data_IF_551112382178
#
_entry.id   IF_551112382178
#
_cell.length_a   1.000
_cell.length_b   1.000
_cell.length_c   1.000
_cell.angle_alpha   90.00
_cell.angle_beta   90.00
_cell.angle_gamma   90.00
#
_symmetry.space_group_name_H-M   'P 1'
#
loop_
_entity.id
_entity.type
_entity.pdbx_description
1 polymer ?
#
# COMPACT_ATOMS: atom_id res chain seq x y z
N UNK A 1 -51.98 -24.21 23.60
CA UNK A 1 -53.25 -23.51 24.02
C UNK A 1 -52.12 -23.37 25.59
N UNK A 2 -52.67 -21.70 25.98
CA UNK A 2 -52.08 -21.30 27.80
C UNK A 2 -52.16 -21.87 28.39
N UNK A 3 -51.23 -21.61 29.48
CA UNK A 3 -51.17 -21.47 31.28
C UNK A 3 -50.32 -22.00 31.77
N UNK A 4 -48.78 -21.62 31.71
CA UNK A 4 -48.99 -20.65 33.25
C UNK A 4 -48.79 -21.41 34.70
N UNK A 5 -47.83 -21.55 35.10
CA UNK A 5 -47.41 -21.87 36.91
C UNK A 5 -46.31 -20.94 37.33
N UNK A 6 -47.50 -20.08 38.24
CA UNK A 6 -47.08 -18.72 39.12
C UNK A 6 -46.29 -19.67 40.44
N UNK A 7 -45.17 -19.63 40.72
CA UNK A 7 -45.26 -19.05 41.82
C UNK A 7 -43.64 -18.88 42.48
N UNK A 8 -43.44 -17.66 43.67
CA UNK A 8 -42.67 -17.77 44.81
C UNK A 8 -40.88 -17.60 44.40
N UNK A 9 -40.49 -16.44 44.60
CA UNK A 9 -39.75 -16.31 45.57
C UNK A 9 -39.26 -14.57 45.35
N UNK A 10 -39.82 -14.06 46.43
CA UNK A 10 -39.42 -12.32 47.00
C UNK A 10 -38.41 -13.01 48.16
N UNK A 11 -36.90 -12.47 47.63
CA UNK A 11 -36.37 -11.75 48.78
C UNK A 11 -35.22 -11.23 47.85
N UNK A 12 -34.14 -9.85 48.62
CA UNK A 12 -32.94 -9.48 47.83
C UNK A 12 -33.18 -8.98 46.25
N UNK A 13 -33.03 -7.67 46.34
CA UNK A 13 -32.10 -6.60 46.68
C UNK A 13 -32.74 -4.97 47.03
N UNK A 14 -33.09 -4.33 47.81
CA UNK A 14 -32.71 -3.30 48.12
C UNK A 14 -31.54 -2.77 48.10
N UNK A 15 -31.20 -1.90 47.26
CA UNK A 15 -29.53 -1.22 47.01
C UNK A 15 -29.25 -1.02 45.54
N UNK A 16 -29.68 -0.08 44.89
CA UNK A 16 -29.83 0.11 43.73
C UNK A 16 -29.88 1.75 43.27
N UNK A 17 -30.26 2.31 43.90
CA UNK A 17 -30.05 3.71 44.09
C UNK A 17 -29.03 4.84 44.48
N UNK A 18 -28.26 4.20 45.18
CA UNK A 18 -26.63 5.28 45.17
C UNK A 18 -25.08 5.25 44.47
N UNK A 19 -25.37 4.92 43.38
CA UNK A 19 -23.80 5.05 42.81
C UNK A 19 -23.88 5.60 41.32
N UNK A 20 -25.17 5.92 40.80
CA UNK A 20 -24.72 6.88 39.68
C UNK A 20 -24.68 8.42 39.29
N UNK A 21 -24.10 8.19 40.39
CA UNK A 21 -23.21 10.16 41.05
C UNK A 21 -22.18 10.51 41.32
N UNK A 22 -20.93 9.73 40.25
CA UNK A 22 -19.58 10.14 40.11
C UNK A 22 -19.27 9.77 38.37
N UNK A 23 -20.05 10.23 37.77
CA UNK A 23 -19.09 10.65 36.14
C UNK A 23 -19.95 11.78 35.73
N UNK A 24 -19.75 12.65 36.44
CA UNK A 24 -19.95 13.81 36.18
C UNK A 24 -18.75 14.74 35.77
N UNK A 25 -18.73 14.78 34.45
CA UNK A 25 -17.73 15.94 33.59
C UNK A 25 -16.38 15.34 32.42
N UNK A 26 -16.81 14.53 31.75
CA UNK A 26 -15.57 14.39 30.42
C UNK A 26 -16.88 14.13 29.36
N UNK A 27 -17.58 14.58 29.36
CA UNK A 27 -18.25 15.31 27.64
C UNK A 27 -17.25 15.88 27.51
N UNK A 28 -17.10 15.26 25.89
CA UNK A 28 -15.87 16.06 24.74
C UNK A 28 -16.67 17.55 24.68
N UNK A 29 -16.09 18.62 25.74
CA UNK A 29 -16.57 20.07 25.18
C UNK A 29 -16.21 21.14 24.55
N UNK A 30 -17.00 21.21 23.69
CA UNK A 30 -16.71 22.00 22.40
C UNK A 30 -15.96 22.76 22.81
N UNK A 31 -14.85 23.23 22.03
CA UNK A 31 -13.68 24.36 22.37
C UNK A 31 -13.90 25.01 22.93
N UNK A 32 -13.29 25.57 24.11
CA UNK A 32 -13.72 27.09 24.52
C UNK A 32 -13.25 28.37 23.98
N UNK A 33 -13.89 29.77 24.15
CA UNK A 33 -13.66 30.57 23.16
C UNK A 33 -12.23 30.94 23.63
N UNK A 34 -11.81 30.99 24.77
CA UNK A 34 -10.00 31.15 24.77
C UNK A 34 -9.51 30.32 23.83
N UNK A 35 -9.33 28.96 24.22
CA UNK A 35 -8.80 27.85 23.48
C UNK A 35 -8.61 28.60 21.87
N UNK A 36 -10.31 28.56 21.05
CA UNK A 36 -10.15 29.13 19.45
C UNK A 36 -9.42 30.18 19.04
N UNK A 37 -9.40 30.98 20.23
CA UNK A 37 -8.61 32.70 20.10
C UNK A 37 -7.17 32.33 20.19
N UNK A 38 -6.93 31.03 20.99
CA UNK A 38 -5.70 31.09 21.55
C UNK A 38 -4.74 30.34 20.20
N UNK A 39 -5.29 29.18 19.40
CA UNK A 39 -5.65 28.47 18.36
C UNK A 39 -5.54 29.35 17.16
N UNK A 40 -6.34 29.79 16.67
CA UNK A 40 -6.26 31.12 15.70
C UNK A 40 -4.84 32.35 15.92
N UNK A 41 -4.20 32.51 17.29
CA UNK A 41 -3.33 33.44 16.97
C UNK A 41 -2.22 32.77 17.28
N UNK A 42 -1.85 31.21 17.46
CA UNK A 42 -0.58 30.26 17.15
C UNK A 42 -0.62 29.90 15.29
N UNK A 43 -1.39 29.68 15.16
CA UNK A 43 -1.71 29.28 13.77
C UNK A 43 -1.08 30.63 13.14
N UNK A 44 -1.57 31.52 13.83
CA UNK A 44 -1.15 32.80 12.95
C UNK A 44 0.29 33.40 13.18
N UNK A 45 0.81 33.00 14.04
CA UNK A 45 2.02 33.85 14.91
C UNK A 45 1.96 34.59 15.60
N UNK A 46 0.62 35.13 16.30
CA UNK A 46 1.07 36.56 17.02
C UNK A 46 1.05 36.29 18.55
N UNK A 47 2.17 36.22 18.32
CA UNK A 47 3.29 35.95 20.09
C UNK A 47 1.92 36.91 21.21
N UNK A 48 2.04 38.00 20.80
CA UNK A 48 1.85 39.08 21.27
C UNK A 48 0.10 38.72 21.92
N UNK A 49 -0.71 38.57 20.57
CA UNK A 49 -1.84 38.25 21.21
C UNK A 49 -2.18 37.15 21.91
N UNK A 50 -1.17 35.99 21.78
CA UNK A 50 -1.66 34.63 22.86
C UNK A 50 -0.88 34.85 23.96
N UNK A 51 0.13 36.26 23.97
CA UNK A 51 0.40 36.61 25.32
C UNK A 51 -0.14 37.18 26.19
N UNK A 52 -0.86 38.22 25.78
CA UNK A 52 -2.39 39.30 26.09
C UNK A 52 -3.05 37.89 26.38
N UNK A 53 -3.84 36.79 26.01
CA UNK A 53 -4.48 36.04 25.82
C UNK A 53 -4.36 34.73 27.39
N UNK A 54 -3.51 34.75 27.35
CA UNK A 54 -2.48 34.10 28.86
C UNK A 54 -3.02 34.55 29.83
N UNK A 55 -1.98 35.75 29.97
CA UNK A 55 -2.01 36.96 30.89
C UNK A 55 -3.71 37.12 31.35
N UNK A 56 -4.08 37.24 30.54
CA UNK A 56 -5.93 37.47 30.91
C UNK A 56 -6.55 36.74 31.63
N UNK A 57 -5.85 35.23 31.71
CA UNK A 57 -7.04 34.14 31.65
C UNK A 57 -6.15 32.90 33.06
N UNK A 58 -5.48 33.24 33.82
CA UNK A 58 -4.61 32.81 34.51
C UNK A 58 -5.23 31.10 34.82
N UNK A 59 -6.36 31.53 35.71
CA UNK A 59 -7.32 30.44 36.59
C UNK A 59 -7.86 29.22 35.34
N UNK A 60 -8.11 29.24 34.37
CA UNK A 60 -8.72 28.45 33.45
C UNK A 60 -7.32 27.86 32.70
N UNK A 61 -5.96 28.55 32.54
CA UNK A 61 -4.85 27.60 31.90
C UNK A 61 -4.32 26.21 32.04
N UNK A 62 -4.73 25.87 33.79
CA UNK A 62 -4.61 24.23 34.26
C UNK A 62 -5.48 23.38 33.55
N UNK A 63 -6.70 23.83 33.41
CA UNK A 63 -7.65 23.22 32.45
C UNK A 63 -7.91 23.33 30.79
N UNK A 64 -7.48 24.16 30.41
CA UNK A 64 -6.98 24.24 29.04
C UNK A 64 -5.74 23.03 28.67
N UNK A 65 -4.49 23.08 29.45
CA UNK A 65 -3.31 22.49 28.80
C UNK A 65 -4.68 21.50 29.32
N UNK A 66 -4.39 20.57 30.30
CA UNK A 66 -4.80 19.16 30.45
C UNK A 66 -6.11 18.86 29.31
N UNK A 67 -6.75 19.70 29.02
CA UNK A 67 -8.03 19.28 28.36
C UNK A 67 -7.22 18.91 26.97
N UNK A 68 -6.30 19.83 26.29
CA UNK A 68 -5.51 19.82 25.14
C UNK A 68 -4.80 18.32 25.24
N UNK A 69 -4.12 17.59 26.16
CA UNK A 69 -3.12 16.70 27.08
C UNK A 69 -4.25 15.70 26.22
N UNK A 70 -5.13 15.56 26.97
CA UNK A 70 -6.27 14.62 27.17
C UNK A 70 -6.63 14.10 25.55
N UNK A 71 -7.22 15.36 25.03
CA UNK A 71 -7.79 15.31 23.83
C UNK A 71 -6.48 14.72 22.70
N UNK A 72 -5.38 15.13 23.14
CA UNK A 72 -3.87 14.41 21.84
C UNK A 72 -4.25 13.23 22.62
N UNK A 73 -4.14 12.52 23.91
CA UNK A 73 -4.01 11.19 23.65
C UNK A 73 -5.33 10.34 23.42
N UNK A 74 -6.43 10.68 22.77
CA UNK A 74 -7.32 10.09 22.28
C UNK A 74 -7.19 11.01 20.71
N UNK A 75 -6.53 11.49 20.31
CA UNK A 75 -6.62 11.74 18.81
C UNK A 75 -5.53 10.56 18.13
N UNK A 76 -6.36 9.97 16.61
CA UNK A 76 -6.20 9.18 16.20
C UNK A 76 -4.66 9.12 15.02
N UNK A 77 -4.25 9.98 14.94
CA UNK A 77 -3.27 10.73 14.04
C UNK A 77 -2.16 11.15 14.76
N UNK A 78 -0.55 10.58 14.24
CA UNK A 78 0.49 11.58 14.71
C UNK A 78 0.36 13.02 14.55
N UNK A 79 -0.11 13.14 13.48
CA UNK A 79 -0.19 15.04 13.11
C UNK A 79 -1.33 15.57 13.99
N UNK A 80 -2.39 15.15 14.04
CA UNK A 80 -3.72 15.67 15.00
C UNK A 80 -2.55 15.55 16.75
N UNK A 81 -2.33 14.56 17.33
CA UNK A 81 -1.36 14.29 18.53
C UNK A 81 -0.40 15.60 18.65
N UNK A 82 0.20 15.75 17.61
CA UNK A 82 1.48 16.47 17.71
C UNK A 82 0.80 18.07 17.81
N UNK A 83 -0.27 18.46 16.93
CA UNK A 83 -0.77 19.96 16.92
C UNK A 83 -1.07 19.93 18.54
N UNK A 84 -2.35 19.65 18.95
CA UNK A 84 -2.57 18.97 20.46
C UNK A 84 -1.02 19.54 21.50
N UNK A 85 -0.43 18.53 21.23
CA UNK A 85 0.71 18.75 22.39
C UNK A 85 1.58 19.85 22.15
N UNK A 86 1.85 20.41 20.53
CA UNK A 86 2.62 21.46 20.59
C UNK A 86 1.95 22.74 21.42
N UNK A 87 0.36 23.07 20.86
CA UNK A 87 -0.48 23.76 21.22
C UNK A 87 -0.17 23.96 23.13
N UNK A 88 -0.24 22.94 23.24
CA UNK A 88 -0.45 22.80 25.03
C UNK A 88 0.60 23.49 25.96
N UNK A 89 1.63 22.51 25.32
CA UNK A 89 2.70 22.95 25.37
C UNK A 89 3.65 24.66 25.38
N UNK A 90 2.86 25.18 23.85
CA UNK A 90 3.28 26.44 23.77
C UNK A 90 2.69 27.18 24.98
N UNK A 91 0.82 27.27 25.55
CA UNK A 91 0.35 27.50 26.62
C UNK A 91 0.73 26.77 28.01
N UNK A 92 1.58 26.06 28.21
CA UNK A 92 2.39 25.82 29.25
C UNK A 92 3.85 26.42 29.07
N UNK A 93 4.19 26.23 28.64
CA UNK A 93 5.34 27.60 28.49
C UNK A 93 5.34 29.07 28.93
N UNK A 94 4.27 29.35 28.27
CA UNK A 94 3.74 30.80 28.55
C UNK A 94 2.56 30.98 30.08
N UNK A 95 1.92 29.96 30.17
CA UNK A 95 1.43 30.09 31.52
C UNK A 95 2.91 29.54 33.16
N UNK A 96 4.28 29.11 32.70
CA UNK A 96 5.06 29.46 33.62
C UNK A 96 5.73 30.35 33.43
N UNK A 97 6.27 31.39 32.06
CA UNK A 97 6.45 32.46 32.40
C UNK A 97 6.10 34.09 32.95
N UNK A 98 4.41 33.35 32.66
CA UNK A 98 4.29 35.06 32.99
C UNK A 98 3.20 34.65 34.88
N UNK A 99 3.11 33.52 34.93
CA UNK A 99 2.48 32.54 35.80
C UNK A 99 3.14 31.98 37.03
N UNK A 100 4.48 31.36 36.60
CA UNK A 100 5.60 30.79 37.06
C UNK A 100 4.72 29.31 37.46
N UNK A 101 3.96 29.16 36.61
CA UNK A 101 3.49 27.42 36.93
C UNK A 101 4.15 26.58 35.73
N UNK A 102 4.85 25.65 35.61
CA UNK A 102 5.51 24.84 35.21
C UNK A 102 4.88 23.01 35.37
N UNK A 103 3.87 22.95 36.21
CA UNK A 103 3.32 21.98 36.17
C UNK A 103 3.42 20.50 35.04
N UNK A 104 2.94 21.03 33.75
CA UNK A 104 2.63 20.23 32.90
C UNK A 104 3.60 19.91 31.55
N UNK A 105 4.71 21.04 31.51
CA UNK A 105 5.61 21.32 30.85
C UNK A 105 6.09 19.39 30.96
N UNK A 106 6.71 19.41 32.11
CA UNK A 106 7.16 17.97 32.01
C UNK A 106 6.84 16.64 30.97
N UNK A 107 5.72 16.76 31.40
CA UNK A 107 4.87 15.47 30.68
C UNK A 107 4.02 15.73 29.62
N UNK A 108 3.99 17.17 29.00
CA UNK A 108 3.83 17.28 27.51
C UNK A 108 4.53 17.21 26.85
N UNK A 109 6.17 17.48 26.93
CA UNK A 109 7.34 17.40 26.69
C UNK A 109 7.56 15.75 26.78
N UNK A 110 7.72 15.12 27.80
CA UNK A 110 7.62 13.41 27.29
C UNK A 110 6.62 12.84 26.51
N UNK A 111 5.25 13.54 26.58
CA UNK A 111 4.53 12.77 25.66
C UNK A 111 4.82 13.19 23.86
N UNK A 112 5.36 14.00 23.77
CA UNK A 112 6.12 14.55 22.52
C UNK A 112 7.06 13.69 21.95
N UNK A 113 8.06 13.80 23.12
CA UNK A 113 9.12 12.75 22.88
C UNK A 113 9.06 10.91 22.35
N UNK A 114 7.96 11.02 23.37
CA UNK A 114 7.54 9.59 22.70
C UNK A 114 6.58 9.18 21.93
N UNK A 115 6.11 10.18 21.15
CA UNK A 115 5.14 10.11 19.93
C UNK A 115 6.18 10.40 18.91
N UNK A 116 6.70 11.32 18.66
CA UNK A 116 7.95 11.41 18.34
C UNK A 116 8.80 10.09 17.61
N UNK A 117 9.26 9.41 18.88
CA UNK A 117 9.34 7.98 18.87
C UNK A 117 9.02 7.02 18.22
N UNK A 118 7.70 6.93 18.68
CA UNK A 118 7.07 5.54 18.01
C UNK A 118 6.99 5.88 16.73
N UNK A 119 6.84 7.46 15.91
CA UNK A 119 6.52 7.82 14.43
C UNK A 119 7.65 7.31 13.94
N UNK A 120 8.91 8.15 14.35
CA UNK A 120 10.29 6.97 13.93
C UNK A 120 10.13 5.69 13.62
N UNK A 121 10.31 5.09 14.94
CA UNK A 121 9.72 3.52 14.98
C UNK A 121 8.42 3.32 13.87
N UNK A 122 7.79 3.76 13.45
CA UNK A 122 6.41 3.04 12.84
C UNK A 122 7.02 3.48 11.06
N UNK A 123 7.53 4.80 10.99
CA UNK A 123 8.37 4.94 9.26
C UNK A 123 9.50 4.23 9.34
N UNK A 124 10.39 3.89 10.26
CA UNK A 124 11.94 2.85 10.04
C UNK A 124 11.25 1.54 9.64
N UNK A 125 10.18 1.11 10.64
CA UNK A 125 9.52 -0.46 10.29
C UNK A 125 9.06 -0.20 8.81
N UNK A 126 8.23 0.76 8.40
CA UNK A 126 7.59 1.03 6.85
C UNK A 126 8.70 0.45 5.83
N UNK A 127 9.99 1.20 6.04
CA UNK A 127 10.87 2.05 4.78
C UNK A 127 11.90 0.29 4.76
N UNK A 128 12.07 -0.08 5.93
CA UNK A 128 12.51 -1.71 6.52
C UNK A 128 11.69 -2.49 4.97
N UNK A 129 10.67 -2.63 5.28
CA UNK A 129 10.03 -3.10 3.97
C UNK A 129 9.55 -3.14 2.66
N UNK A 130 9.44 -1.84 2.77
CA UNK A 130 9.92 -1.25 1.36
C UNK A 130 10.74 -1.57 0.28
N UNK A 131 12.00 -1.39 1.03
CA UNK A 131 12.99 -2.21 -0.70
C UNK A 131 12.62 -3.31 -0.61
N UNK A 132 11.65 -4.05 -0.18
CA UNK A 132 11.22 -5.10 -1.13
C UNK A 132 10.33 -5.36 -1.81
N UNK A 133 9.70 -4.03 -2.01
CA UNK A 133 8.65 -3.86 -2.81
C UNK A 133 8.84 -3.07 -4.08
N UNK A 134 10.77 -2.23 -3.92
CA UNK A 134 10.82 -1.66 -4.90
C UNK A 134 11.12 -1.75 -6.63
N UNK A 135 11.35 -2.94 -6.74
CA UNK A 135 11.39 -3.74 -7.87
C UNK A 135 9.55 -4.61 -8.37
N UNK A 136 9.69 -3.44 -9.41
CA UNK A 136 8.00 -3.63 -10.17
C UNK A 136 7.86 -5.48 -10.28
N UNK A 137 6.77 -5.41 -8.92
CA UNK A 137 5.71 -7.06 -8.60
C UNK A 137 6.42 -7.54 -8.02
N UNK A 138 7.37 -7.00 -7.22
CA UNK A 138 7.96 -7.76 -6.02
C UNK A 138 7.04 -7.42 -4.72
N UNK A 139 6.90 -8.87 -4.28
CA UNK A 139 5.56 -8.69 -2.78
C UNK A 139 6.59 -9.41 -1.45
N UNK A 140 6.31 -8.66 -0.59
CA UNK A 140 6.52 -8.97 0.72
C UNK A 140 5.38 -9.61 1.34
N UNK A 141 5.54 -11.09 2.16
CA UNK A 141 4.24 -11.58 3.21
C UNK A 141 5.11 -11.63 4.71
N UNK A 142 4.59 -10.18 5.16
CA UNK A 142 5.41 -10.40 6.70
C UNK A 142 4.80 -10.18 7.52
N UNK A 143 3.20 -10.57 7.91
CA UNK A 143 2.35 -10.49 8.85
C UNK A 143 2.24 -11.02 9.83
N UNK A 144 3.15 -12.70 9.36
CA UNK A 144 3.21 -13.38 10.57
C UNK A 144 5.22 -13.57 11.08
N UNK A 145 5.37 -12.07 10.91
CA UNK A 145 7.26 -12.22 11.00
C UNK A 145 7.54 -12.49 12.81
N UNK A 146 7.04 -12.19 13.37
CA UNK A 146 7.08 -12.80 14.86
C UNK A 146 6.88 -14.45 14.82
N UNK A 147 6.42 -14.78 14.56
CA UNK A 147 5.79 -16.25 14.52
C UNK A 147 6.85 -17.24 13.42
N UNK A 148 6.93 -16.36 12.40
CA UNK A 148 8.18 -16.94 11.56
C UNK A 148 9.64 -17.07 12.20
N UNK A 149 9.99 -16.00 13.15
CA UNK A 149 11.40 -15.50 13.30
C UNK A 149 11.43 -16.71 14.41
N UNK A 150 10.41 -16.94 15.30
CA UNK A 150 10.50 -17.64 16.80
C UNK A 150 10.59 -19.81 16.12
N UNK A 151 10.56 -19.81 14.48
CA UNK A 151 10.97 -20.92 14.06
C UNK A 151 12.38 -20.71 13.44
N UNK A 152 13.11 -19.55 13.61
CA UNK A 152 13.91 -19.48 12.90
C UNK A 152 13.83 -18.78 11.43
N UNK A 153 12.54 -18.97 11.08
CA UNK A 153 12.26 -17.80 9.47
C UNK A 153 12.22 -16.61 9.18
N UNK A 154 12.58 -16.10 7.86
CA UNK A 154 12.58 -15.07 7.93
C UNK A 154 10.63 -14.64 6.87
N UNK A 155 10.58 -13.40 6.70
CA UNK A 155 9.54 -13.11 5.97
C UNK A 155 9.83 -13.72 4.60
N UNK A 156 8.61 -13.83 3.84
CA UNK A 156 8.90 -14.30 2.41
C UNK A 156 9.00 -13.15 1.32
N UNK A 157 9.70 -13.50 0.58
CA UNK A 157 9.84 -12.29 -1.37
C UNK A 157 9.34 -13.50 -1.96
N UNK A 158 8.41 -12.70 -2.71
CA UNK A 158 7.83 -13.21 -4.12
C UNK A 158 8.24 -12.29 -4.95
N UNK A 159 9.42 -12.88 -5.80
CA UNK A 159 9.54 -11.90 -6.63
C UNK A 159 8.97 -11.92 -8.37
N UNK A 160 7.88 -11.78 -8.35
CA UNK A 160 7.18 -11.77 -9.82
C UNK A 160 8.31 -11.64 -11.06
N UNK A 161 9.16 -11.27 -11.39
CA UNK A 161 10.18 -11.56 -12.52
C UNK A 161 10.59 -12.49 -12.67
N UNK A 162 11.41 -13.65 -11.32
CA UNK A 162 11.42 -14.51 -12.08
C UNK A 162 10.49 -15.44 -12.35
N UNK A 163 8.99 -15.42 -11.83
CA UNK A 163 8.31 -16.20 -12.50
C UNK A 163 7.71 -15.73 -13.82
N UNK A 164 7.90 -14.15 -14.18
CA UNK A 164 7.44 -13.93 -15.31
C UNK A 164 8.56 -14.63 -16.94
N UNK A 165 9.50 -14.63 -16.29
CA UNK A 165 10.08 -15.05 -17.45
C UNK A 165 9.86 -16.21 -18.03
N UNK A 166 9.21 -17.08 -17.01
CA UNK A 166 8.35 -18.52 -17.47
C UNK A 166 7.13 -18.58 -17.43
N UNK A 167 6.15 -17.60 -17.01
CA UNK A 167 4.56 -17.55 -17.14
C UNK A 167 4.21 -16.55 -17.43
N UNK A 168 3.45 -16.44 -18.09
CA UNK A 168 2.72 -14.78 -18.17
C UNK A 168 1.12 -14.79 -16.95
N UNK A 169 0.78 -13.74 -17.12
CA UNK A 169 -0.08 -13.44 -15.81
C UNK A 169 -1.28 -14.26 -15.70
N UNK A 170 -1.83 -14.69 -17.24
CA UNK A 170 -3.11 -15.37 -17.00
C UNK A 170 -2.66 -16.73 -16.53
N UNK A 171 -1.62 -17.25 -16.05
CA UNK A 171 -1.06 -18.99 -15.85
C UNK A 171 -1.43 -18.37 -14.29
N UNK A 172 -1.39 -17.47 -13.46
CA UNK A 172 -1.34 -17.29 -12.09
C UNK A 172 -2.79 -16.71 -11.95
N UNK A 173 -2.98 -15.61 -12.88
CA UNK A 173 -4.27 -14.90 -12.11
C UNK A 173 -5.39 -15.00 -13.34
N UNK A 174 -7.03 -14.68 -13.04
CA UNK A 174 -6.74 -14.68 -11.50
C UNK A 174 -7.08 -16.21 -10.51
N UNK A 175 -6.78 -17.40 -11.35
CA UNK A 175 -7.32 -18.86 -10.64
C UNK A 175 -6.47 -19.11 -9.76
N UNK A 176 -5.41 -18.67 -9.37
CA UNK A 176 -4.59 -19.45 -8.09
C UNK A 176 -4.44 -18.10 -7.35
N UNK A 177 -4.16 -17.06 -7.70
CA UNK A 177 -4.32 -15.56 -7.10
C UNK A 177 -5.31 -14.52 -7.30
N UNK A 178 -5.61 -13.98 -6.62
CA UNK A 178 -6.05 -12.72 -7.00
C UNK A 178 -5.65 -11.77 -7.72
N UNK A 179 -5.49 -10.85 -8.45
CA UNK A 179 -5.25 -9.25 -9.18
C UNK A 179 -5.16 -8.08 -7.63
N UNK A 180 -4.65 -8.72 -6.86
CA UNK A 180 -4.64 -7.85 -5.13
C UNK A 180 -3.73 -7.92 -4.44
N UNK A 181 -3.16 -7.37 -3.46
CA UNK A 181 -2.41 -8.15 -2.88
C UNK A 181 -3.03 -8.68 -1.73
N UNK A 182 -2.44 -10.09 -1.58
CA UNK A 182 -3.09 -10.75 -0.52
C UNK A 182 -1.53 -11.23 0.73
N UNK A 183 -2.25 -11.31 1.77
CA UNK A 183 -1.16 -11.24 2.73
C UNK A 183 -0.95 -12.51 3.93
N UNK A 184 -1.73 -13.03 3.48
CA UNK A 184 -2.18 -14.07 4.87
C UNK A 184 -2.55 -16.05 3.83
N UNK A 185 -0.96 -16.09 3.34
CA UNK A 185 -1.07 -17.34 3.14
C UNK A 185 -0.36 -18.23 4.37
N UNK A 186 -0.67 -19.50 4.64
CA UNK A 186 -0.21 -20.66 5.31
C UNK A 186 0.02 -21.88 4.17
N UNK A 187 1.06 -22.27 5.07
CA UNK A 187 1.90 -23.53 4.53
C UNK A 187 0.76 -24.82 4.20
N UNK A 188 -0.31 -24.97 5.10
CA UNK A 188 -1.55 -25.94 4.67
C UNK A 188 -1.40 -26.09 3.94
N UNK A 189 -2.56 -25.01 2.81
CA UNK A 189 -3.13 -24.82 1.52
C UNK A 189 -1.93 -25.35 0.77
N UNK A 190 -0.67 -24.85 0.84
CA UNK A 190 0.77 -25.49 0.09
C UNK A 190 1.06 -26.54 0.39
N UNK A 191 0.81 -27.42 1.18
CA UNK A 191 1.24 -28.91 1.49
C UNK A 191 0.11 -29.78 0.83
N UNK A 192 -1.44 -29.36 0.74
CA UNK A 192 -2.84 -29.48 -0.34
C UNK A 192 -2.01 -29.52 -2.09
N UNK A 193 -1.26 -28.95 -1.99
CA UNK A 193 -1.05 -28.40 -3.88
C UNK A 193 -1.89 -27.54 -4.45
N UNK A 194 -2.20 -26.97 -3.26
CA UNK A 194 -2.80 -24.97 -3.70
C UNK A 194 -2.16 -24.14 -3.70
N UNK A 195 -2.49 -22.93 -4.27
CA UNK A 195 -1.17 -21.60 -4.15
C UNK A 195 0.23 -22.48 -4.70
N UNK A 196 1.08 -21.67 -4.04
CA UNK A 196 2.39 -21.97 -4.53
C UNK A 196 2.84 -23.19 -4.73
N UNK A 197 2.24 -24.36 -3.63
CA UNK A 197 1.99 -25.24 -4.19
C UNK A 197 1.28 -26.53 -5.17
N UNK A 198 0.84 -25.36 -6.35
CA UNK A 198 0.64 -25.96 -7.51
C UNK A 198 1.63 -26.42 -8.11
N UNK A 199 2.76 -25.41 -8.19
CA UNK A 199 4.05 -25.64 -9.02
C UNK A 199 5.00 -26.07 -8.15
N UNK A 200 5.25 -25.34 -6.70
CA UNK A 200 6.19 -25.67 -5.46
C UNK A 200 6.09 -27.84 -5.66
N UNK A 201 6.12 -28.49 -6.16
CA UNK A 201 5.66 -29.56 -5.60
C UNK A 201 6.87 -30.77 -6.20
N UNK A 202 7.94 -30.37 -6.67
CA UNK A 202 9.18 -31.26 -6.70
C UNK A 202 9.11 -31.54 -8.42
N UNK A 203 8.20 -31.43 -9.35
CA UNK A 203 7.39 -31.42 -10.44
C UNK A 203 7.88 -30.52 -11.33
N UNK A 204 7.06 -28.94 -11.02
CA UNK A 204 7.05 -28.43 -12.08
C UNK A 204 8.33 -26.77 -11.37
N UNK A 205 7.84 -27.13 -9.75
CA UNK A 205 9.26 -26.82 -9.24
C UNK A 205 9.64 -26.94 -8.22
N UNK A 206 10.82 -26.51 -7.35
CA UNK A 206 10.99 -27.16 -6.37
C UNK A 206 10.17 -27.35 -5.20
N UNK A 207 10.32 -28.31 -4.64
CA UNK A 207 9.25 -28.64 -3.40
C UNK A 207 9.35 -27.77 -2.23
N UNK A 208 8.28 -27.11 -2.06
CA UNK A 208 7.91 -26.02 -0.88
C UNK A 208 8.09 -26.88 0.43
N UNK A 209 7.78 -27.95 0.41
CA UNK A 209 7.81 -28.92 1.83
C UNK A 209 9.24 -28.94 2.21
N UNK A 210 10.38 -29.19 1.54
CA UNK A 210 12.23 -29.62 1.77
C UNK A 210 12.98 -28.22 1.04
N UNK A 211 11.90 -26.96 0.91
CA UNK A 211 12.91 -25.96 0.63
C UNK A 211 12.88 -24.32 1.28
N UNK A 212 12.56 -24.49 2.48
CA UNK A 212 11.50 -23.22 3.74
C UNK A 212 12.98 -22.21 2.74
N UNK A 213 14.18 -22.09 3.11
CA UNK A 213 15.06 -20.84 2.77
C UNK A 213 15.15 -20.49 1.63
N UNK A 214 13.94 -21.11 0.17
CA UNK A 214 14.23 -20.44 -0.91
C UNK A 214 13.10 -19.60 -1.22
N UNK A 215 12.56 -19.64 0.31
CA UNK A 215 11.23 -18.16 0.00
C UNK A 215 11.37 -17.73 1.29
N UNK A 216 11.46 -18.16 2.13
CA UNK A 216 11.91 -17.35 3.33
C UNK A 216 13.06 -16.83 3.51
N UNK A 217 13.26 -15.95 2.87
CA UNK A 217 14.73 -14.76 2.18
C UNK A 217 14.58 -13.53 2.78
N UNK A 218 13.66 -12.52 3.43
CA UNK A 218 13.88 -11.37 3.57
C UNK A 218 15.21 -11.53 4.84
N UNK A 219 15.77 -10.48 4.88
CA UNK A 219 17.29 -10.32 5.60
C UNK A 219 18.12 -11.44 5.53
N UNK A 220 18.09 -12.33 4.17
CA UNK A 220 19.29 -12.95 3.85
C UNK A 220 20.00 -12.74 3.14
N UNK A 221 20.99 -12.73 2.88
CA UNK A 221 21.90 -12.58 1.76
C UNK A 221 21.45 -12.98 0.30
N UNK A 222 20.66 -14.12 0.01
CA UNK A 222 20.01 -14.58 -1.04
C UNK A 222 18.63 -13.81 -1.36
N UNK A 223 18.22 -12.55 -0.69
CA UNK A 223 17.43 -11.60 -1.46
C UNK A 223 17.57 -10.69 -2.52
N UNK A 224 19.08 -10.34 -2.28
CA UNK A 224 19.71 -9.69 -3.31
C UNK A 224 19.48 -10.14 -5.18
N UNK A 225 19.27 -11.24 -5.28
CA UNK A 225 19.34 -11.65 -6.72
C UNK A 225 17.74 -11.27 -6.59
N UNK A 226 16.49 -11.63 -6.22
CA UNK A 226 15.54 -11.80 -6.17
C UNK A 226 15.09 -10.18 -6.19
N UNK A 227 15.65 -8.91 -5.68
CA UNK A 227 15.48 -7.83 -5.57
C UNK A 227 15.82 -7.41 -6.93
N UNK A 228 17.02 -7.53 -7.30
CA UNK A 228 17.60 -6.72 -8.56
C UNK A 228 17.68 -7.93 -10.00
N UNK A 229 17.62 -8.47 -10.96
CA UNK A 229 17.79 -9.14 -11.27
C UNK A 229 19.09 -9.12 -12.53
N UNK A 230 19.47 -8.08 -12.17
CA UNK A 230 21.29 -7.71 -12.44
C UNK A 230 22.18 -8.60 -11.90
N UNK A 231 21.75 -8.87 -10.50
CA UNK A 231 22.64 -9.39 -9.77
C UNK A 231 22.14 -11.36 -9.95
N UNK A 232 21.22 -11.58 -10.49
CA UNK A 232 20.39 -12.89 -10.85
C UNK A 232 21.99 -13.89 -11.75
N UNK A 233 21.66 -14.89 -11.45
CA UNK A 233 22.56 -16.35 -12.04
C UNK A 233 21.86 -16.47 -13.26
N UNK A 234 22.17 -15.48 -14.07
CA UNK A 234 21.14 -16.09 -15.52
C UNK A 234 21.23 -17.41 -16.08
N UNK A 235 22.29 -18.44 -15.11
CA UNK A 235 22.47 -19.91 -15.90
C UNK A 235 21.26 -20.28 -15.13
N UNK A 236 21.17 -20.43 -14.01
CA UNK A 236 20.12 -20.63 -13.24
C UNK A 236 18.73 -20.20 -13.90
N UNK A 237 18.50 -19.11 -14.49
CA UNK A 237 17.02 -18.26 -14.64
C UNK A 237 17.15 -19.70 -16.46
N UNK A 238 18.45 -19.86 -17.37
CA UNK A 238 17.86 -20.19 -18.30
C UNK A 238 17.72 -21.90 -18.28
N UNK A 239 18.47 -22.70 -17.51
CA UNK A 239 18.34 -24.21 -16.56
C UNK A 239 16.80 -23.74 -16.49
N UNK A 240 15.96 -23.25 -15.63
CA UNK A 240 14.46 -23.48 -15.28
C UNK A 240 13.81 -23.16 -16.48
N UNK A 241 14.07 -22.17 -17.08
CA UNK A 241 13.54 -22.43 -18.20
C UNK A 241 13.73 -23.53 -19.74
N UNK A 242 14.89 -24.08 -19.82
CA UNK A 242 15.09 -25.33 -20.05
C UNK A 242 14.05 -26.53 -19.84
N UNK A 243 14.11 -26.64 -18.31
CA UNK A 243 13.12 -27.32 -17.19
C UNK A 243 11.68 -27.42 -17.61
N UNK A 244 11.48 -26.23 -17.58
CA UNK A 244 10.05 -26.13 -17.94
C UNK A 244 9.47 -25.77 -19.19
N UNK A 245 10.42 -26.65 -20.12
CA UNK A 245 10.45 -26.12 -21.63
C UNK A 245 9.91 -24.67 -22.21
N UNK A 246 10.04 -23.68 -21.96
CA UNK A 246 9.68 -22.47 -22.33
C UNK A 246 10.76 -21.79 -23.57
N UNK A 247 10.45 -20.85 -23.97
CA UNK A 247 11.83 -20.11 -24.47
C UNK A 247 12.25 -18.75 -23.99
N UNK A 248 13.73 -18.73 -23.98
CA UNK A 248 14.65 -17.89 -23.47
C UNK A 248 15.74 -17.69 -24.41
N UNK A 249 15.68 -16.55 -25.13
CA UNK A 249 16.86 -16.89 -26.29
C UNK A 249 17.61 -15.87 -26.01
N UNK A 250 18.36 -15.27 -25.46
CA UNK A 250 19.17 -14.24 -24.99
C UNK A 250 20.07 -13.76 -26.58
N UNK A 251 20.24 -14.51 -27.44
CA UNK A 251 20.90 -14.15 -28.73
C UNK A 251 20.29 -13.07 -29.64
N UNK A 252 18.84 -13.03 -29.79
CA UNK A 252 18.24 -11.95 -30.01
C UNK A 252 17.79 -10.77 -29.52
N UNK A 253 18.70 -10.54 -28.16
CA UNK A 253 18.60 -9.33 -27.41
C UNK A 253 19.62 -8.29 -27.59
N UNK A 254 19.88 -7.04 -27.78
CA UNK A 254 20.89 -6.57 -27.43
C UNK A 254 22.55 -7.07 -26.24
N UNK A 255 23.20 -7.03 -26.53
CA UNK A 255 24.51 -7.39 -25.70
C UNK A 255 24.13 -8.65 -25.29
N UNK A 256 23.84 -9.98 -25.55
CA UNK A 256 22.92 -11.00 -25.80
C UNK A 256 22.73 -11.14 -24.27
N UNK A 257 22.22 -10.45 -23.28
CA UNK A 257 21.59 -10.94 -21.95
C UNK A 257 20.34 -9.78 -21.81
N UNK A 258 19.77 -9.82 -20.73
CA UNK A 258 18.39 -9.63 -20.43
C UNK A 258 18.33 -8.27 -20.58
N UNK A 259 17.64 -7.48 -21.01
CA UNK A 259 17.02 -5.83 -21.06
C UNK A 259 16.70 -4.92 -20.15
N UNK A 260 17.31 -4.44 -19.80
CA UNK A 260 16.83 -3.22 -18.63
C UNK A 260 16.26 -1.73 -19.14
N UNK A 261 15.46 -1.05 -18.45
CA UNK A 261 15.31 0.24 -19.08
C UNK A 261 16.41 0.90 -18.14
N UNK A 262 15.99 2.20 -18.20
CA UNK A 262 17.26 3.24 -17.24
C UNK A 262 16.70 3.16 -16.06
N UNK A 263 15.67 2.97 -15.36
CA UNK A 263 15.75 2.81 -13.83
C UNK A 263 16.33 1.31 -13.27
N UNK A 264 16.32 0.28 -14.68
CA UNK A 264 16.96 -1.15 -13.77
C UNK A 264 16.07 -2.07 -13.37
N UNK A 265 14.69 -1.77 -14.44
CA UNK A 265 13.99 -3.15 -14.47
C UNK A 265 13.84 -3.34 -15.53
N UNK A 266 13.03 -5.48 -16.11
CA UNK A 266 13.18 -5.59 -17.04
C UNK A 266 12.59 -5.29 -18.38
N UNK A 267 13.03 -4.55 -19.25
CA UNK A 267 12.13 -4.41 -20.84
C UNK A 267 11.67 -5.61 -20.74
N UNK A 268 10.22 -5.83 -20.11
CA UNK A 268 9.07 -6.66 -20.76
C UNK A 268 9.11 -7.13 -22.36
N UNK A 269 9.40 -5.39 -23.24
CA UNK A 269 8.30 -5.15 -24.51
C UNK A 269 9.46 -5.65 -25.11
N UNK A 270 11.41 -5.46 -24.67
CA UNK A 270 12.34 -5.87 -25.83
C UNK A 270 12.07 -7.06 -25.65
N UNK A 271 12.26 -8.09 -24.38
CA UNK A 271 12.10 -9.52 -24.13
C UNK A 271 11.07 -10.27 -24.70
N UNK A 272 10.14 -9.80 -25.23
CA UNK A 272 8.79 -10.06 -25.68
C UNK A 272 9.21 -11.01 -26.63
N UNK A 273 10.39 -10.48 -28.06
CA UNK A 273 10.79 -10.71 -29.12
C UNK A 273 11.51 -12.33 -28.72
N UNK A 274 12.28 -12.29 -27.69
CA UNK A 274 13.08 -13.69 -27.18
C UNK A 274 12.89 -14.36 -26.09
N UNK A 275 11.29 -14.36 -25.65
CA UNK A 275 10.77 -15.32 -24.44
C UNK A 275 9.59 -15.53 -25.24
N UNK A 276 9.33 -16.83 -24.87
CA UNK A 276 7.57 -17.75 -25.09
C UNK A 276 6.93 -18.42 -23.67
N UNK A 277 6.89 -17.29 -23.02
CA UNK A 277 6.40 -18.09 -21.17
C UNK A 277 5.45 -18.86 -21.08
N UNK A 278 5.04 -20.13 -20.59
CA UNK A 278 3.64 -20.53 -20.10
C UNK A 278 2.51 -19.79 -20.27
N UNK A 279 1.21 -19.99 -21.16
CA UNK A 279 0.28 -19.14 -21.03
C UNK A 279 -0.48 -19.57 -19.88
N UNK A 280 -0.85 -20.81 -19.57
CA UNK A 280 -2.07 -21.09 -18.39
C UNK A 280 -1.22 -22.77 -17.68
N UNK A 281 -1.59 -22.99 -16.53
CA UNK A 281 -1.15 -24.27 -15.94
C UNK A 281 -2.10 -24.74 -16.59
N UNK A 282 -3.34 -25.26 -16.25
CA UNK A 282 -4.84 -25.63 -17.00
C UNK A 282 -5.37 -25.16 -18.77
N UNK A 283 -6.22 -25.75 -19.16
CA UNK A 283 -6.69 -25.16 -20.03
C UNK A 283 -6.54 -24.04 -20.10
N UNK A 284 -6.14 -23.00 -21.41
CA UNK A 284 -6.22 -22.00 -21.63
C UNK A 284 -7.35 -21.56 -21.75
N UNK A 285 -8.14 -20.39 -21.05
CA UNK A 285 -9.07 -19.51 -21.41
C UNK A 285 -9.45 -19.24 -22.65
N UNK A 286 -10.23 -19.11 -23.13
CA UNK A 286 -10.53 -18.96 -24.62
C UNK A 286 -9.54 -17.37 -24.63
N UNK A 287 -8.84 -17.04 -25.65
CA UNK A 287 -7.45 -16.02 -25.66
C UNK A 287 -8.67 -15.44 -26.27
N UNK A 288 -8.89 -14.07 -26.29
CA UNK A 288 -9.66 -13.13 -26.93
C UNK A 288 -8.94 -11.73 -27.03
N UNK A 289 -8.11 -12.06 -28.03
CA UNK A 289 -7.12 -10.96 -27.98
C UNK A 289 -8.34 -9.64 -28.86
N UNK A 290 -7.96 -8.77 -28.29
CA UNK A 290 -8.30 -7.53 -28.66
C UNK A 290 -7.83 -6.93 -28.93
N UNK A 291 -7.55 -6.41 -30.58
CA UNK A 291 -6.54 -5.20 -31.36
C UNK A 291 -7.06 -4.36 -31.59
N UNK A 292 -7.85 -3.58 -30.89
CA UNK A 292 -7.51 -1.67 -31.17
C UNK A 292 -7.18 -0.76 -29.94
N UNK A 293 -7.24 0.31 -30.35
CA UNK A 293 -6.61 1.69 -30.13
C UNK A 293 -7.44 2.18 -29.13
N UNK A 294 -7.25 2.98 -28.14
CA UNK A 294 -8.18 4.09 -27.52
C UNK A 294 -6.84 5.32 -27.51
N UNK A 295 -7.52 6.53 -28.07
CA UNK A 295 -6.81 7.63 -27.32
C UNK A 295 -7.61 8.48 -26.28
N UNK A 296 -6.43 8.99 -25.40
CA UNK A 296 -6.95 9.54 -24.40
C UNK A 296 -6.35 10.77 -24.56
N UNK A 297 -7.40 11.92 -24.70
CA UNK A 297 -7.06 13.37 -25.20
C UNK A 297 -6.41 13.90 -23.50
N UNK A 298 -4.75 14.82 -23.65
CA UNK A 298 -4.37 15.33 -22.63
C UNK A 298 -5.37 16.06 -22.39
N UNK A 299 -5.56 16.95 -21.22
CA UNK A 299 -5.84 18.47 -20.84
C UNK A 299 -5.09 19.20 -20.64
N UNK A 300 -3.57 19.21 -21.20
CA UNK A 300 -2.77 20.10 -21.14
C UNK A 300 -1.94 20.21 -22.78
N UNK A 301 -2.54 21.37 -23.48
CA UNK A 301 -2.22 21.53 -25.01
C UNK A 301 -0.72 21.00 -25.48
N UNK A 302 0.23 21.11 -24.41
CA UNK A 302 1.56 20.45 -24.90
C UNK A 302 2.13 19.27 -24.03
N UNK A 303 1.33 18.45 -23.78
CA UNK A 303 1.55 17.18 -23.06
C UNK A 303 1.05 16.48 -23.89
N UNK A 304 1.85 15.42 -25.25
CA UNK A 304 1.18 14.29 -25.88
C UNK A 304 -0.03 13.88 -25.58
N UNK A 305 -1.08 13.16 -26.06
CA UNK A 305 -2.05 12.48 -26.27
C UNK A 305 -1.62 10.98 -25.89
N UNK A 306 -2.07 10.31 -25.05
CA UNK A 306 -2.04 8.79 -24.87
C UNK A 306 -2.56 7.95 -25.53
N UNK A 307 -2.05 6.73 -26.58
CA UNK A 307 -2.56 5.80 -26.85
C UNK A 307 -2.41 4.52 -25.97
N UNK A 308 -3.94 4.09 -25.57
CA UNK A 308 -3.93 2.89 -25.34
C UNK A 308 -4.25 1.80 -25.94
N UNK A 309 -3.30 0.92 -26.09
CA UNK A 309 -3.31 -0.59 -27.38
C UNK A 309 -3.98 -1.68 -26.54
N UNK A 310 -5.21 -2.25 -26.94
CA UNK A 310 -5.59 -3.74 -25.84
C UNK A 310 -4.43 -4.84 -26.15
N UNK A 311 -3.78 -4.87 -27.65
CA UNK A 311 -3.16 -5.93 -28.05
C UNK A 311 -2.08 -6.21 -27.13
N UNK A 312 -1.36 -5.43 -26.64
CA UNK A 312 -0.22 -5.65 -25.86
C UNK A 312 -0.66 -6.46 -24.38
N UNK A 313 -1.49 -5.58 -23.94
CA UNK A 313 -2.12 -6.13 -22.73
C UNK A 313 -3.05 -7.41 -23.00
N UNK A 314 -4.30 -7.66 -23.62
CA UNK A 314 -4.88 -8.98 -24.07
C UNK A 314 -3.68 -10.44 -24.36
N UNK A 315 -2.87 -10.00 -24.43
CA UNK A 315 -1.69 -11.09 -24.77
C UNK A 315 -1.62 -11.67 -23.60
N UNK A 316 -1.38 -10.66 -22.53
CA UNK A 316 -0.68 -11.38 -21.54
C UNK A 316 -1.69 -11.47 -19.83
N UNK A 317 -2.46 -10.66 -19.89
CA UNK A 317 -3.99 -10.58 -19.30
C UNK A 317 -5.00 -10.71 -19.76
N UNK A 318 -6.29 -11.26 -18.66
CA UNK A 318 -7.53 -11.98 -19.12
C UNK A 318 -8.43 -10.15 -18.67
N UNK A 319 -9.43 -10.57 -19.91
CA UNK A 319 -9.96 -8.78 -19.82
C UNK A 319 -11.15 -8.99 -18.57
N UNK A 320 -11.11 -9.75 -17.72
CA UNK A 320 -11.34 -10.07 -16.68
C UNK A 320 -10.82 -8.89 -15.30
N UNK A 321 -9.19 -9.16 -15.72
CA UNK A 321 -8.30 -8.25 -15.14
C UNK A 321 -8.24 -7.47 -15.29
N UNK A 322 -9.11 -6.44 -15.57
CA UNK A 322 -9.03 -4.95 -16.05
C UNK A 322 -11.44 -4.64 -15.93
N UNK A 323 -12.51 -5.38 -16.64
CA UNK A 323 -13.40 -5.18 -16.87
C UNK A 323 -13.97 -6.09 -15.63
N UNK A 324 -15.59 -5.35 -14.78
CA UNK A 324 -15.53 -4.12 -14.44
C UNK A 324 -15.11 -3.39 -14.19
N UNK A 325 -14.14 -4.36 -13.40
CA UNK A 325 -13.62 -3.20 -11.44
C UNK A 325 -12.67 -1.93 -12.04
N UNK A 326 -11.60 -1.93 -12.91
CA UNK A 326 -11.18 -0.53 -13.33
C UNK A 326 -11.33 0.29 -14.72
N UNK A 327 -11.36 -0.77 -15.52
CA UNK A 327 -12.83 0.30 -16.57
C UNK A 327 -13.88 -0.81 -16.98
N UNK A 328 -15.08 -0.01 -17.20
CA UNK A 328 -16.43 -0.24 -17.81
C UNK A 328 -16.42 -0.40 -19.01
N UNK A 329 -17.15 -1.46 -19.74
CA UNK A 329 -16.68 -1.85 -21.12
C UNK A 329 -16.85 -0.80 -21.82
N UNK A 330 -17.97 -0.53 -21.51
CA UNK A 330 -18.52 1.28 -21.93
C UNK A 330 -17.36 2.19 -22.09
N UNK A 331 -17.19 2.46 -23.29
CA UNK A 331 -16.09 3.48 -24.03
C UNK A 331 -16.71 4.87 -23.58
N UNK A 332 -15.51 5.68 -22.34
CA UNK A 332 -15.88 6.49 -21.64
C UNK A 332 -16.83 6.41 -20.39
N UNK A 333 -17.04 5.63 -20.42
CA UNK A 333 -18.27 5.47 -18.87
C UNK A 333 -17.23 5.26 -17.63
N UNK A 334 -15.96 4.87 -17.84
CA UNK A 334 -14.73 5.02 -16.65
C UNK A 334 -14.44 6.55 -16.30
N UNK A 335 -14.33 7.32 -15.46
CA UNK A 335 -13.87 8.72 -15.26
C UNK A 335 -12.67 9.00 -15.70
N UNK A 336 -11.82 9.97 -15.89
CA UNK A 336 -10.46 10.13 -16.40
C UNK A 336 -9.56 10.51 -14.46
N UNK A 337 -8.56 9.29 -15.12
CA UNK A 337 -7.84 9.75 -13.54
C UNK A 337 -6.55 10.06 -14.04
N UNK A 338 -6.30 11.14 -13.29
CA UNK A 338 -5.32 12.04 -13.09
C UNK A 338 -3.56 11.25 -12.81
N UNK A 339 -2.62 12.11 -13.07
CA UNK A 339 -1.31 11.47 -12.51
C UNK A 339 -1.07 11.03 -11.08
N UNK A 340 -1.66 11.71 -10.38
CA UNK A 340 -1.96 11.39 -8.70
C UNK A 340 -2.70 10.31 -8.10
N UNK A 341 -3.98 10.33 -8.96
CA UNK A 341 -4.65 9.15 -8.63
C UNK A 341 -3.85 7.94 -9.67
N UNK A 342 -3.37 7.93 -10.55
CA UNK A 342 -3.05 6.63 -10.80
C UNK A 342 -1.84 6.48 -9.94
N UNK A 343 -0.64 7.18 -9.58
CA UNK A 343 0.24 7.16 -8.33
C UNK A 343 -0.23 6.61 -6.99
N UNK A 344 -1.40 6.75 -6.75
CA UNK A 344 -2.27 5.90 -5.73
C UNK A 344 -2.70 4.57 -6.04
N UNK A 345 -2.91 4.45 -7.05
CA UNK A 345 -3.30 3.13 -7.64
C UNK A 345 -4.34 2.84 -8.34
N UNK A 346 -5.07 4.04 -8.72
CA UNK A 346 -6.20 4.22 -9.61
C UNK A 346 -6.19 3.66 -10.95
N UNK A 347 -7.21 3.25 -11.85
CA UNK A 347 -6.50 3.38 -13.46
C UNK A 347 -5.78 2.47 -14.18
N UNK A 348 -4.92 2.96 -14.69
CA UNK A 348 -3.55 2.74 -15.09
C UNK A 348 -2.75 2.34 -14.06
N UNK A 349 -2.45 2.61 -13.17
CA UNK A 349 -1.84 2.79 -11.57
C UNK A 349 -2.24 1.85 -10.80
N UNK A 350 -3.53 1.05 -11.40
CA UNK A 350 -3.22 -0.83 -10.67
C UNK A 350 -2.38 -1.49 -10.97
N UNK A 351 -1.92 -0.73 -12.33
CA UNK A 351 -0.92 -2.01 -12.40
C UNK A 351 0.80 -1.35 -13.08
N UNK A 352 0.62 -0.20 -13.70
CA UNK A 352 1.99 0.95 -14.23
C UNK A 352 2.55 1.38 -12.69
N UNK A 353 3.73 1.45 -12.77
CA UNK A 353 4.50 1.64 -11.20
C UNK A 353 4.53 0.68 -10.10
N UNK A 354 3.39 -0.52 -10.22
CA UNK A 354 3.55 -1.76 -9.12
C UNK A 354 4.00 -2.59 -9.50
N UNK A 355 3.61 -3.33 -11.20
CA UNK A 355 3.55 -4.55 -11.56
C UNK A 355 4.43 -4.35 -12.96
N UNK A 356 3.87 -3.21 -13.55
CA UNK A 356 4.77 -2.83 -14.41
C UNK A 356 5.56 -1.51 -14.80
N UNK A 357 5.95 -0.82 -16.29
CA UNK A 357 7.23 0.26 -15.68
C UNK A 357 6.76 1.29 -14.84
N UNK A 358 7.58 2.09 -14.73
CA UNK A 358 7.42 3.41 -13.71
C UNK A 358 6.50 4.41 -14.11
N UNK A 359 5.94 5.52 -13.66
CA UNK A 359 5.11 6.84 -14.03
C UNK A 359 6.55 7.42 -14.58
N UNK A 360 7.36 7.73 -14.17
CA UNK A 360 8.73 8.33 -14.66
C UNK A 360 9.43 8.07 -16.14
N UNK A 361 8.85 7.19 -16.94
CA UNK A 361 9.05 7.22 -18.23
C UNK A 361 7.49 7.50 -19.10
N UNK A 362 7.44 8.64 -18.91
CA UNK A 362 6.35 9.97 -19.67
C UNK A 362 5.79 9.20 -21.05
N UNK A 363 6.98 9.31 -22.07
CA UNK A 363 6.58 8.95 -23.01
C UNK A 363 6.42 7.23 -24.15
N UNK A 364 6.06 6.34 -22.54
CA UNK A 364 5.93 4.83 -23.36
C UNK A 364 4.08 5.20 -23.12
N UNK A 365 3.92 6.58 -22.79
CA UNK A 365 2.40 6.34 -23.09
C UNK A 365 1.56 7.63 -23.79
N UNK A 366 2.57 8.69 -23.63
CA UNK A 366 2.60 10.19 -23.87
C UNK A 366 3.29 9.56 -25.26
N UNK A 367 2.66 9.48 -26.23
CA UNK A 367 3.53 8.99 -27.62
C UNK A 367 2.67 9.55 -28.83
N UNK A 368 1.53 10.31 -28.72
CA UNK A 368 0.96 10.86 -29.40
C UNK A 368 0.56 12.28 -29.55
N UNK A 369 1.32 13.51 -30.50
CA UNK A 369 1.49 14.72 -30.70
C UNK A 369 -0.32 15.21 -30.52
N UNK A 370 -0.06 16.65 -29.70
CA UNK A 370 -1.44 17.24 -29.65
C UNK A 370 -2.18 17.34 -30.98
N UNK A 371 -1.57 17.98 -31.68
CA UNK A 371 -1.88 18.32 -33.14
C UNK A 371 -2.66 17.41 -34.03
N UNK A 372 -1.93 16.09 -33.45
CA UNK A 372 -2.58 14.75 -34.13
C UNK A 372 -3.90 14.10 -33.52
N UNK A 373 -4.97 14.40 -34.51
CA UNK A 373 -5.86 13.46 -34.40
C UNK A 373 -6.04 12.28 -34.30
N UNK A 374 -7.11 11.36 -34.09
CA UNK A 374 -7.16 9.88 -33.46
C UNK A 374 -6.55 9.03 -34.31
N UNK A 375 -6.47 9.24 -35.63
CA UNK A 375 -6.11 8.20 -36.98
C UNK A 375 -7.26 7.23 -36.57
N UNK A 376 -6.53 5.94 -36.68
CA UNK A 376 -7.60 4.44 -36.41
C UNK A 376 -7.63 4.23 -34.68
N UNK A 377 -7.51 5.33 -33.90
CA UNK A 377 -7.72 5.15 -32.71
C UNK A 377 -9.25 5.51 -32.33
N UNK A 378 -10.18 4.43 -31.39
CA UNK A 378 -11.08 5.22 -30.29
C UNK A 378 -11.01 6.69 -30.13
N UNK A 379 -11.82 7.63 -29.45
CA UNK A 379 -11.52 9.04 -28.95
C UNK A 379 -12.62 8.61 -27.72
N UNK A 380 -11.68 8.25 -26.62
CA UNK A 380 -12.70 8.66 -25.65
C UNK A 380 -12.73 9.82 -25.73
N UNK A 381 -14.13 10.68 -26.31
CA UNK A 381 -14.66 12.30 -25.92
C UNK A 381 -14.75 12.53 -24.36
N UNK A 382 -14.45 13.91 -23.81
CA UNK A 382 -13.78 13.88 -22.56
C UNK A 382 -15.28 13.75 -21.63
#
# INVERSE_FOLDING_TARGET
MRVEMRSKALFAIVIAALAVAVFAGHSLAGESKFRKSFRTSYEQNRFDAMGFLVKQNKDILPGEIQSLVDEAKAAASFGEKMQLLDLANTMATMHKEWHGNEKFLGEIEKLQREEIQNEEARKAEAEKWKKYENFPGNLIMKEKETELAAIGLSPVIFPHWVHRINFECKACHPALFPMKKTNSITMTPIFEGRLCGECHNGKIAFDAAESCERCHVAGRPEEAALLNPKKADIAKVMESSERLKTELNLDLLPNKALPFDKFGNIDWMLLKGAHKPIKSLKEAPADQTRDNEILFESPMPYVNNIVFRHKPHADLILCSSCHTDIYKEELGSTPPASMTQMAQGQSCGSCHGKVSFKFADCNRCHSKPVSEGPGKAMIRKK
#
